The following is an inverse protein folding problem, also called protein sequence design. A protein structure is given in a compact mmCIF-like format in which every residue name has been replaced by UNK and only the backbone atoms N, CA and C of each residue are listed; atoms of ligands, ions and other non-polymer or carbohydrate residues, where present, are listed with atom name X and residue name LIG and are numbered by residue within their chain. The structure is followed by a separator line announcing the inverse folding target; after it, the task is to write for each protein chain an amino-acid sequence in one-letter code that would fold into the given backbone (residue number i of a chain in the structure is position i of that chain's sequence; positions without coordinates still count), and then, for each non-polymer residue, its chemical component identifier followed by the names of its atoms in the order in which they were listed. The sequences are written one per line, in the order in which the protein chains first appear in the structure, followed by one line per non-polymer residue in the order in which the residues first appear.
data_IF_909435555350
#
_entry.id   IF_909435555350
#
_cell.length_a   1.000
_cell.length_b   1.000
_cell.length_c   1.000
_cell.angle_alpha   90.00
_cell.angle_beta   90.00
_cell.angle_gamma   90.00
#
_symmetry.space_group_name_H-M   'P 1'
#
loop_
_entity.id
_entity.type
_entity.pdbx_description
1 polymer ?
#
# COMPACT_ATOMS: atom_id res chain seq x y z
N UNK A 1 10.48 5.84 0.73
CA UNK A 1 9.99 7.10 0.73
C UNK A 1 9.47 7.33 2.44
N UNK A 2 9.55 8.40 2.57
CA UNK A 2 9.42 8.60 4.08
C UNK A 2 8.51 9.78 4.14
N UNK A 3 7.88 9.76 5.04
CA UNK A 3 6.45 10.21 5.68
C UNK A 3 7.13 10.91 7.04
N UNK A 4 6.90 12.06 7.25
CA UNK A 4 7.18 12.59 8.24
C UNK A 4 5.69 14.05 8.83
N UNK A 5 5.15 14.17 9.92
CA UNK A 5 4.72 14.79 10.61
C UNK A 5 3.88 14.12 11.72
N UNK A 6 3.13 14.95 12.60
CA UNK A 6 2.70 14.59 13.62
C UNK A 6 0.96 14.28 13.20
N UNK A 7 0.82 12.74 13.97
CA UNK A 7 -0.07 12.29 13.53
C UNK A 7 -1.14 11.98 14.51
N UNK A 8 -2.48 11.74 14.12
CA UNK A 8 -3.34 10.91 15.14
C UNK A 8 -3.59 9.71 15.57
N UNK A 9 -3.82 8.87 14.87
CA UNK A 9 -2.93 7.41 14.31
C UNK A 9 -2.76 6.98 13.29
N UNK A 10 -1.67 5.65 12.98
CA UNK A 10 -1.32 5.38 11.69
C UNK A 10 -2.01 3.91 11.89
N UNK A 11 -2.33 3.20 10.73
CA UNK A 11 -3.61 1.80 10.89
C UNK A 11 -2.12 1.39 9.98
N UNK A 12 -1.93 0.21 10.30
CA UNK A 12 -0.41 -0.82 9.27
C UNK A 12 -0.76 -1.75 9.37
N UNK A 13 -0.74 -2.71 7.94
CA UNK A 13 -0.91 -3.99 7.36
C UNK A 13 0.33 -5.11 8.33
N UNK A 14 0.59 -5.16 9.02
CA UNK A 14 1.35 -5.86 10.18
C UNK A 14 1.08 -7.11 9.90
N UNK A 15 2.01 -8.22 10.09
CA UNK A 15 2.24 -9.60 9.48
C UNK A 15 1.02 -10.23 10.56
N UNK A 16 0.82 -10.11 11.50
CA UNK A 16 -0.87 -10.94 12.50
C UNK A 16 -1.89 -10.09 12.08
N UNK A 17 -1.98 -8.94 10.98
CA UNK A 17 -3.00 -8.42 10.65
C UNK A 17 -3.29 -6.98 11.15
N UNK A 18 -4.10 -6.09 10.34
CA UNK A 18 -3.95 -4.99 10.78
C UNK A 18 -4.32 -4.03 12.19
N UNK A 19 -3.13 -3.33 12.44
CA UNK A 19 -2.99 -2.47 13.19
C UNK A 19 -2.94 -1.39 13.80
N UNK A 20 -3.90 -0.60 14.16
CA UNK A 20 -3.85 0.55 14.85
C UNK A 20 -3.28 1.13 15.72
N UNK A 21 -2.09 2.54 15.40
CA UNK A 21 -1.15 2.90 16.37
C UNK A 21 -1.82 4.18 16.65
N UNK A 22 -1.54 4.39 17.89
CA UNK A 22 -2.37 5.58 18.60
C UNK A 22 -0.85 6.14 18.99
N UNK A 23 -0.51 7.70 19.81
CA UNK A 23 0.67 8.09 20.27
C UNK A 23 0.45 7.71 21.46
N UNK A 24 1.86 7.20 22.02
CA UNK A 24 2.11 7.01 23.10
C UNK A 24 1.97 5.46 23.23
N UNK A 25 1.71 4.66 21.85
CA UNK A 25 1.97 3.23 21.58
C UNK A 25 3.30 2.71 22.29
N UNK A 26 3.49 1.17 22.93
CA UNK A 26 4.20 0.89 23.65
C UNK A 26 5.44 0.26 22.21
N UNK A 27 6.56 0.49 22.59
CA UNK A 27 7.59 -0.24 21.30
C UNK A 27 6.91 -1.23 20.76
N UNK A 28 7.38 -1.48 19.45
CA UNK A 28 7.00 -2.92 18.75
C UNK A 28 8.03 -2.87 17.59
N UNK A 29 8.30 -3.91 16.89
CA UNK A 29 9.06 -3.75 15.73
C UNK A 29 8.24 -4.82 15.04
N UNK A 30 7.39 -4.86 13.73
CA UNK A 30 6.88 -5.74 13.07
C UNK A 30 7.13 -5.58 11.74
N UNK A 31 7.00 -7.22 10.66
CA UNK A 31 7.05 -6.88 9.82
C UNK A 31 5.32 -6.42 8.73
N UNK A 32 5.64 -5.93 7.67
CA UNK A 32 4.54 -5.38 6.59
C UNK A 32 3.99 -6.14 5.92
N UNK A 33 3.07 -6.35 5.75
CA UNK A 33 2.23 -7.09 4.25
C UNK A 33 2.19 -6.31 3.30
N UNK A 34 1.96 -6.73 1.99
CA UNK A 34 1.54 -6.14 1.11
C UNK A 34 -0.13 -5.48 1.71
N UNK A 35 -0.31 -4.45 0.88
CA UNK A 35 -1.19 -3.85 1.98
C UNK A 35 -1.31 -2.06 2.00
N UNK A 36 -2.02 -1.20 2.70
CA UNK A 36 -2.46 -0.23 3.09
C UNK A 36 -2.06 0.45 4.43
N UNK A 37 -0.73 1.77 4.09
CA UNK A 37 -0.72 1.92 5.56
C UNK A 37 -1.55 3.62 5.40
N UNK A 38 -2.50 3.79 6.73
CA UNK A 38 -3.66 5.08 6.93
C UNK A 38 -2.86 5.93 7.64
N UNK A 39 -2.71 7.29 7.17
CA UNK A 39 -1.83 8.18 8.11
C UNK A 39 -3.71 9.01 8.46
N UNK A 40 -3.85 9.32 9.63
CA UNK A 40 -4.70 10.52 10.05
C UNK A 40 -3.97 11.47 10.88
N UNK A 41 -4.57 12.82 10.32
CA UNK A 41 -3.95 13.90 11.42
C UNK A 41 -5.11 15.12 11.15
N UNK A 42 -5.84 15.83 11.86
CA UNK A 42 -7.08 16.11 11.89
C UNK A 42 -7.80 16.01 10.76
N UNK A 43 -8.35 14.56 11.03
CA UNK A 43 -9.84 14.48 10.18
C UNK A 43 -9.17 14.36 8.86
N UNK A 44 -7.89 14.76 8.30
CA UNK A 44 -7.44 14.10 7.12
C UNK A 44 -6.97 13.28 6.80
N UNK A 45 -6.78 12.44 5.89
CA UNK A 45 -6.13 10.47 5.93
C UNK A 45 -5.53 10.71 4.76
N UNK A 46 -4.40 9.73 4.85
CA UNK A 46 -3.40 9.72 3.68
C UNK A 46 -3.44 8.19 3.89
N UNK A 47 -3.47 7.82 2.27
CA UNK A 47 -3.06 6.72 2.22
C UNK A 47 -2.03 6.06 1.55
N UNK A 48 -1.18 5.05 1.86
CA UNK A 48 -0.11 4.83 0.47
C UNK A 48 -0.63 2.83 0.60
N UNK A 49 0.03 2.42 -0.58
CA UNK A 49 0.06 0.52 -0.75
C UNK A 49 1.57 0.38 -0.29
N UNK A 50 1.67 -0.29 0.05
CA UNK A 50 2.91 -1.08 0.65
C UNK A 50 3.70 -2.55 0.21
N UNK A 51 4.08 -2.64 -0.53
CA UNK A 51 4.71 -3.86 -1.31
C UNK A 51 5.65 -4.67 0.36
N UNK A 52 5.38 -5.07 1.28
CA UNK A 52 6.31 -5.27 2.28
C UNK A 52 6.93 -4.21 3.26
N UNK A 53 7.96 -4.87 4.03
CA UNK A 53 8.51 -3.95 4.67
C UNK A 53 8.67 -4.25 6.63
N UNK A 54 9.45 -3.13 7.10
CA UNK A 54 9.32 -3.15 8.38
C UNK A 54 8.94 -1.92 9.12
N UNK A 55 8.30 -2.01 10.16
CA UNK A 55 7.93 -0.53 10.95
C UNK A 55 8.04 -0.60 12.14
N UNK A 56 8.97 0.36 12.79
CA UNK A 56 9.25 0.50 14.14
C UNK A 56 8.61 1.49 14.88
N UNK A 57 7.79 0.92 15.96
CA UNK A 57 6.85 1.72 16.78
C UNK A 57 7.80 2.32 17.72
N UNK A 58 7.54 3.19 18.41
CA UNK A 58 8.06 3.98 19.49
C UNK A 58 6.87 5.07 19.68
N UNK A 59 7.05 5.68 21.54
CA UNK A 59 5.91 6.39 21.95
C UNK A 59 5.69 7.74 21.17
N UNK A 60 7.19 8.20 20.28
CA UNK A 60 7.00 9.26 19.63
C UNK A 60 6.84 9.26 18.04
N UNK A 61 7.43 8.47 17.87
CA UNK A 61 7.82 7.71 16.34
C UNK A 61 7.12 6.42 16.04
N UNK A 62 6.83 6.76 14.70
CA UNK A 62 6.69 5.67 14.05
C UNK A 62 7.25 5.59 12.87
N UNK A 63 8.51 4.40 12.40
CA UNK A 63 8.96 4.49 11.74
C UNK A 63 8.85 3.43 10.70
N UNK A 64 8.46 3.51 9.46
CA UNK A 64 8.14 2.20 8.04
C UNK A 64 9.55 2.40 6.87
N UNK A 65 9.84 1.83 7.06
CA UNK A 65 11.02 1.32 6.32
C UNK A 65 10.43 -0.06 4.94
N UNK A 66 9.37 0.98 3.94
CA UNK A 66 8.96 -0.32 3.01
C UNK A 66 9.91 -0.22 1.61
N UNK A 67 9.60 -1.60 1.30
CA UNK A 67 10.34 -2.28 -0.06
C UNK A 67 9.23 -1.15 -1.37
N UNK A 68 8.07 -1.23 -1.04
CA UNK A 68 8.02 0.29 -1.89
C UNK A 68 6.04 0.76 -1.39
N UNK A 69 6.11 1.81 -1.52
CA UNK A 69 5.37 2.46 -1.11
C UNK A 69 4.83 3.83 -1.88
N UNK A 70 3.59 4.18 -2.46
CA UNK A 70 2.88 4.94 -3.11
C UNK A 70 1.71 5.98 -2.32
N UNK A 71 1.73 6.78 -2.59
CA UNK A 71 0.46 7.40 -2.28
C UNK A 71 -0.60 7.50 -3.55
N UNK A 72 -1.69 6.68 -2.39
CA UNK A 72 -2.61 6.67 -3.62
C UNK A 72 -3.04 7.87 -4.40
N UNK A 73 -3.15 8.74 -4.19
CA UNK A 73 -2.95 9.85 -5.30
C UNK A 73 -2.49 9.80 -6.22
N UNK A 74 -1.48 9.64 -6.28
CA UNK A 74 -0.03 9.73 -7.28
C UNK A 74 0.25 7.82 -8.01
N UNK A 75 -0.91 7.50 -7.69
CA UNK A 75 -0.75 6.42 -9.06
C UNK A 75 -1.76 6.62 -10.09
N UNK A 76 -0.81 6.07 -10.95
CA UNK A 76 -1.41 6.17 -12.60
C UNK A 76 -1.69 4.78 -13.11
N UNK A 77 -3.05 4.83 -12.59
CA UNK A 77 -4.30 3.63 -13.22
C UNK A 77 -4.01 2.44 -14.16
N UNK A 78 -3.92 3.91 -15.31
CA UNK A 78 -3.20 3.27 -17.31
C UNK A 78 -1.98 2.44 -17.13
N UNK A 79 -1.11 2.91 -16.30
CA UNK A 79 0.25 2.29 -16.25
C UNK A 79 -0.59 1.10 -15.41
N UNK A 80 -0.88 1.20 -14.12
CA UNK A 80 -1.11 0.29 -13.31
C UNK A 80 -1.78 -1.57 -13.70
N UNK A 81 -2.56 -0.76 -15.09
CA UNK A 81 -3.51 -1.44 -15.71
C UNK A 81 -2.32 -2.65 -16.84
N UNK A 82 -1.84 -1.31 -17.32
CA UNK A 82 -1.16 -2.41 -18.34
C UNK A 82 -0.14 -2.85 -17.71
N UNK A 83 0.38 -2.36 -16.49
CA UNK A 83 1.75 -3.70 -16.03
C UNK A 83 0.86 -4.91 -15.62
N UNK A 84 -0.12 -4.88 -14.92
CA UNK A 84 -1.07 -5.87 -14.87
C UNK A 84 -1.37 -6.91 -15.76
N UNK A 85 -1.97 -6.29 -17.31
CA UNK A 85 -1.89 -7.04 -18.41
C UNK A 85 -1.05 -7.53 -18.76
N UNK A 86 0.39 -7.05 -19.00
CA UNK A 86 1.74 -7.63 -19.34
C UNK A 86 1.97 -9.05 -18.27
N UNK A 87 1.92 -8.92 -16.85
CA UNK A 87 2.07 -10.25 -16.10
C UNK A 87 0.98 -11.13 -16.28
N UNK A 88 0.13 -10.84 -16.41
CA UNK A 88 -1.28 -11.64 -16.62
C UNK A 88 -0.73 -12.73 -18.18
N UNK A 89 -0.56 -11.17 -19.16
CA UNK A 89 -0.07 -12.46 -20.60
C UNK A 89 1.33 -13.06 -20.46
N UNK A 90 2.26 -12.97 -19.71
CA UNK A 90 3.78 -13.66 -19.50
C UNK A 90 3.24 -14.87 -18.52
N UNK A 91 2.39 -14.73 -17.67
CA UNK A 91 2.39 -15.91 -17.14
C UNK A 91 1.06 -17.27 -17.78
N UNK A 92 -0.10 -16.16 -19.01
CA UNK A 92 -0.49 -16.87 -19.93
C UNK A 92 0.36 -17.94 -20.79
N UNK A 93 1.62 -17.40 -21.09
CA UNK A 93 2.12 -18.00 -22.00
C UNK A 93 2.60 -19.56 -21.37
N UNK A 94 3.21 -19.65 -20.06
CA UNK A 94 3.85 -20.43 -19.62
C UNK A 94 4.37 -19.85 -18.59
N UNK A 95 4.45 -21.04 -17.13
CA UNK A 95 5.71 -20.40 -16.49
C UNK A 95 6.95 -20.33 -17.10
N UNK A 96 8.03 -19.53 -16.30
CA UNK A 96 9.22 -19.43 -17.14
C UNK A 96 10.13 -20.80 -16.44
N UNK A 97 11.18 -20.81 -17.17
CA UNK A 97 12.02 -22.22 -16.22
C UNK A 97 12.83 -21.75 -15.18
N UNK A 98 12.73 -20.29 -15.16
CA UNK A 98 14.06 -19.64 -13.93
C UNK A 98 12.93 -19.21 -12.75
N UNK A 99 12.89 -19.91 -11.56
CA UNK A 99 12.60 -19.73 -10.63
C UNK A 99 11.94 -18.22 -10.42
N UNK A 100 13.37 -17.61 -10.42
CA UNK A 100 13.56 -15.90 -10.22
C UNK A 100 12.89 -14.95 -10.59
N UNK A 101 12.43 -15.59 -12.00
CA UNK A 101 12.14 -14.65 -13.31
C UNK A 101 10.51 -14.76 -12.59
N UNK A 102 10.04 -16.09 -12.40
CA UNK A 102 8.37 -16.55 -12.38
C UNK A 102 8.53 -15.14 -11.00
N UNK A 103 9.13 -15.19 -10.06
CA UNK A 103 8.97 -14.88 -8.54
C UNK A 103 8.83 -13.19 -8.90
N UNK A 104 9.63 -12.79 -10.21
CA UNK A 104 9.20 -10.94 -9.97
C UNK A 104 7.97 -10.84 -10.99
N UNK A 105 7.69 -11.61 -11.68
CA UNK A 105 6.34 -11.57 -12.50
C UNK A 105 5.29 -12.02 -11.87
N UNK A 106 5.03 -12.37 -10.76
CA UNK A 106 4.29 -12.94 -9.59
C UNK A 106 3.92 -11.94 -9.15
N UNK A 107 5.37 -10.82 -7.99
CA UNK A 107 5.42 -9.71 -7.36
C UNK A 107 4.58 -8.92 -8.26
N UNK A 108 5.20 -8.77 -9.72
CA UNK A 108 4.74 -7.46 -10.01
C UNK A 108 3.17 -7.34 -10.26
N UNK A 109 2.93 -8.47 -10.90
CA UNK A 109 1.10 -8.33 -10.70
C UNK A 109 0.79 -8.42 -9.10
N UNK A 110 1.16 -8.79 -8.27
CA UNK A 110 0.23 -8.19 -7.18
C UNK A 110 0.55 -6.58 -6.90
N UNK A 111 1.55 -6.16 -7.07
CA UNK A 111 1.73 -5.00 -6.84
C UNK A 111 0.71 -4.22 -7.73
N UNK A 112 0.40 -4.62 -8.85
CA UNK A 112 -0.81 -3.70 -9.91
C UNK A 112 -2.13 -3.98 -8.94
N UNK A 113 -2.26 -5.52 -8.83
CA UNK A 113 -3.76 -5.68 -8.24
C UNK A 113 -4.00 -4.67 -6.94
N UNK A 114 -2.61 -4.42 -5.80
CA UNK A 114 -2.92 -3.51 -4.63
C UNK A 114 -3.19 -2.09 -4.84
N UNK A 115 -2.09 -1.49 -6.87
CA UNK A 115 -2.32 -0.62 -6.17
C UNK A 115 -3.99 -0.12 -7.18
N UNK A 116 -4.38 -0.64 -8.00
CA UNK A 116 -5.84 -0.63 -8.72
C UNK A 116 -6.87 -1.34 -7.01
N UNK A 117 -6.57 -1.48 -6.67
CA UNK A 117 -7.31 -2.10 -5.19
C UNK A 117 -7.65 -0.50 -4.56
N UNK A 118 -6.44 -0.23 -4.32
CA UNK A 118 -5.97 1.31 -3.57
C UNK A 118 -7.05 2.07 -4.31
N UNK A 119 -6.91 2.40 -5.20
CA UNK A 119 -7.55 3.60 -5.94
C UNK A 119 -9.19 3.05 -5.91
N UNK A 120 -9.12 1.58 -6.35
CA UNK A 120 -10.95 1.71 -6.36
C UNK A 120 -11.58 1.72 -4.99
N UNK A 121 -11.11 1.63 -3.67
CA UNK A 121 -11.89 1.38 -2.46
C UNK A 121 -11.04 2.93 -1.83
N UNK A 122 -10.42 3.46 -2.04
CA UNK A 122 -10.06 4.82 -1.42
C UNK A 122 -9.79 6.05 -2.66
N UNK A 123 -9.76 6.34 -3.53
CA UNK A 123 -9.55 7.19 -4.28
C UNK A 123 -10.95 8.01 -4.39
N UNK A 124 -10.72 9.71 -4.09
CA UNK A 124 -12.11 9.78 -3.73
C UNK A 124 -12.44 10.63 -5.22
N UNK A 125 -11.31 11.01 -5.72
CA UNK A 125 -12.07 11.75 -6.91
C UNK A 125 -13.48 11.38 -7.88
N UNK A 126 -13.50 10.60 -8.76
CA UNK A 126 -14.17 10.15 -9.54
C UNK A 126 -15.97 10.13 -8.40
N UNK A 127 -15.84 9.15 -7.13
CA UNK A 127 -16.43 8.72 -6.40
C UNK A 127 -17.11 9.34 -5.98
N UNK A 128 -16.16 10.48 -5.62
CA UNK A 128 -17.17 12.04 -4.48
C UNK A 128 -17.98 12.87 -5.62
N UNK A 129 -17.25 12.93 -6.67
CA UNK A 129 -18.49 13.66 -7.87
C UNK A 129 -19.50 13.13 -7.86
N UNK A 130 -19.08 11.75 -8.18
CA UNK A 130 -20.73 11.42 -8.20
C UNK A 130 -21.60 11.17 -6.78
N UNK A 131 -21.11 10.51 -5.95
CA UNK A 131 -21.77 11.21 -4.62
C UNK A 131 -22.38 12.43 -4.25
N UNK A 132 -21.45 13.82 -4.54
CA UNK A 132 -22.16 14.86 -4.61
C UNK A 132 -23.13 15.22 -5.14
N UNK A 133 -23.53 14.20 -6.43
CA UNK A 133 -25.22 14.37 -6.64
C UNK A 133 -26.38 14.40 -6.17
N UNK A 134 -25.37 13.35 -5.28
CA UNK A 134 -27.02 12.78 -4.07
C UNK A 134 -27.26 13.90 -3.41
#
# INVERSE_FOLDING_TARGET
MVYEGDVDIVVLPGAAGEMGILPHHAPLLTTLKYGFIKVRKQNVEEIFTVAGGVAEVQPDIVTVLADAAENIEEIDVTRAEQARQRAQDVLAKGLPADTDAYLAIEAALRRSDLRLEAVRRYRKGTRSTHSGEN
#
